data_IF_671257347702
#
_entry.id   IF_671257347702
#
_cell.length_a   1.000
_cell.length_b   1.000
_cell.length_c   1.000
_cell.angle_alpha   90.00
_cell.angle_beta   90.00
_cell.angle_gamma   90.00
#
_symmetry.space_group_name_H-M   'P 1'
#
loop_
_entity.id
_entity.type
_entity.pdbx_description
1 polymer ?
#
# COMPACT_ATOMS: atom_id res chain seq x y z
N UNK A 1 9.70 4.48 -2.57
CA UNK A 1 9.93 4.05 -4.08
C UNK A 1 9.55 4.80 -5.25
N UNK A 2 8.13 5.90 -5.14
CA UNK A 2 8.01 6.68 -6.35
C UNK A 2 8.96 8.18 -6.00
N UNK A 3 9.40 8.42 -5.47
CA UNK A 3 10.32 9.56 -5.39
C UNK A 3 11.38 9.30 -5.86
N UNK A 4 12.35 7.95 -5.04
CA UNK A 4 13.44 7.17 -5.70
C UNK A 4 13.43 7.09 -7.07
N UNK A 5 12.38 6.19 -7.67
CA UNK A 5 12.19 5.92 -8.97
C UNK A 5 12.20 7.34 -9.63
N UNK A 6 11.59 8.71 -9.54
CA UNK A 6 11.50 9.59 -10.08
C UNK A 6 12.38 10.28 -10.01
N UNK A 7 13.70 10.31 -9.14
CA UNK A 7 14.90 11.40 -8.82
C UNK A 7 15.81 10.01 -9.36
N UNK A 8 16.08 8.82 -9.91
CA UNK A 8 16.79 7.89 -10.77
C UNK A 8 16.55 8.19 -12.38
N UNK A 9 15.59 8.98 -12.49
CA UNK A 9 14.49 8.59 -13.84
C UNK A 9 15.17 9.76 -14.50
N UNK A 10 14.82 11.20 -13.18
CA UNK A 10 15.07 12.47 -13.84
C UNK A 10 17.22 12.45 -14.23
N UNK A 11 17.67 12.14 -13.20
CA UNK A 11 18.85 12.37 -13.31
C UNK A 11 19.51 11.14 -14.35
N UNK A 12 18.77 10.24 -14.89
CA UNK A 12 19.39 9.59 -16.04
C UNK A 12 19.06 10.33 -17.25
N UNK A 13 18.16 11.20 -17.25
CA UNK A 13 17.73 11.84 -17.82
C UNK A 13 18.38 13.27 -18.37
N UNK A 14 19.65 13.95 -17.11
CA UNK A 14 20.25 14.54 -17.14
C UNK A 14 20.08 15.90 -16.38
N UNK A 15 18.82 15.88 -15.77
CA UNK A 15 18.19 16.64 -15.05
C UNK A 15 18.71 16.87 -13.53
N UNK A 16 18.58 18.38 -13.31
CA UNK A 16 19.13 18.40 -12.01
C UNK A 16 17.84 18.50 -10.84
N UNK A 17 17.96 17.30 -9.84
CA UNK A 17 17.23 17.18 -8.77
C UNK A 17 17.56 17.38 -7.24
N UNK A 18 16.54 17.91 -6.22
CA UNK A 18 16.51 18.05 -5.21
C UNK A 18 15.72 16.88 -4.55
N UNK A 19 15.92 16.29 -3.60
CA UNK A 19 14.69 15.41 -2.93
C UNK A 19 14.84 16.00 -1.62
N UNK A 20 13.46 15.84 -1.03
CA UNK A 20 13.04 16.18 0.49
C UNK A 20 12.85 14.69 1.02
N UNK A 21 13.17 14.23 2.15
CA UNK A 21 12.18 13.86 2.88
C UNK A 21 12.01 13.79 4.15
N UNK A 22 10.92 14.03 5.23
CA UNK A 22 10.47 14.52 5.95
C UNK A 22 11.37 13.52 7.36
N UNK A 23 11.57 12.23 7.11
CA UNK A 23 11.82 11.02 8.12
C UNK A 23 13.27 11.12 8.40
N UNK A 24 13.93 10.18 9.54
CA UNK A 24 15.05 10.29 9.32
C UNK A 24 16.10 8.82 8.59
N UNK A 25 15.12 8.86 7.77
CA UNK A 25 15.84 7.72 6.66
C UNK A 25 14.92 7.68 5.50
N UNK A 26 15.74 7.49 4.33
CA UNK A 26 15.30 7.14 2.71
C UNK A 26 14.31 5.40 2.65
N UNK A 27 13.42 5.40 1.62
CA UNK A 27 12.93 4.13 1.24
C UNK A 27 11.43 4.38 1.48
N UNK A 28 11.30 4.75 2.55
CA UNK A 28 9.84 5.07 3.19
C UNK A 28 8.63 3.74 3.92
N UNK A 29 7.41 3.52 3.54
CA UNK A 29 7.14 2.37 3.42
C UNK A 29 7.40 1.06 2.64
N UNK A 30 8.46 1.59 1.68
CA UNK A 30 9.06 0.19 0.69
C UNK A 30 9.69 -0.36 1.92
N UNK A 31 10.77 -0.08 2.68
CA UNK A 31 11.43 -1.17 3.71
C UNK A 31 10.78 -1.62 4.49
N UNK A 32 9.29 -1.40 4.69
CA UNK A 32 8.60 -2.33 5.65
C UNK A 32 7.57 -3.56 4.61
N UNK A 33 7.66 -3.27 3.84
CA UNK A 33 7.44 -4.41 2.28
C UNK A 33 7.82 -5.83 2.59
N UNK A 34 7.25 -6.66 1.31
CA UNK A 34 7.99 -7.82 0.79
C UNK A 34 8.60 -7.70 -0.15
N UNK A 35 8.89 -6.69 -0.21
CA UNK A 35 9.63 -6.44 -1.64
C UNK A 35 8.91 -6.99 -3.38
N UNK A 36 7.96 -7.32 -3.49
CA UNK A 36 7.53 -7.72 -4.72
C UNK A 36 6.66 -6.79 -5.44
N UNK A 37 6.97 -6.45 -6.55
CA UNK A 37 6.86 -5.39 -7.52
C UNK A 37 6.00 -6.81 -8.61
N UNK A 38 4.82 -6.34 -8.89
CA UNK A 38 4.03 -7.40 -9.50
C UNK A 38 2.64 -6.03 -10.27
N UNK A 39 2.36 -7.33 -11.52
CA UNK A 39 1.09 -6.96 -11.96
C UNK A 39 0.17 -7.98 -12.41
N UNK A 40 -1.27 -7.94 -12.49
CA UNK A 40 -2.05 -9.46 -13.13
C UNK A 40 -1.32 -9.75 -14.04
N UNK A 41 -1.36 -11.13 -14.20
CA UNK A 41 -1.18 -11.56 -15.84
C UNK A 41 -1.88 -11.59 -16.39
N UNK A 42 -2.93 -11.01 -16.61
CA UNK A 42 -4.29 -11.04 -17.47
C UNK A 42 -4.90 -9.69 -17.23
N UNK A 43 -4.82 -8.89 -18.38
CA UNK A 43 -5.83 -7.87 -18.15
C UNK A 43 -7.00 -7.95 -17.44
N UNK A 44 -7.98 -8.86 -18.37
CA UNK A 44 -9.55 -8.73 -18.00
C UNK A 44 -9.33 -8.92 -16.29
N UNK A 45 -8.59 -9.90 -15.64
CA UNK A 45 -8.44 -10.14 -14.29
C UNK A 45 -7.83 -8.67 -13.59
N UNK A 46 -6.92 -8.02 -14.04
CA UNK A 46 -7.05 -6.83 -13.51
C UNK A 46 -7.76 -5.67 -13.16
N UNK A 47 -9.21 -5.49 -14.39
CA UNK A 47 -10.19 -5.17 -14.55
C UNK A 47 -11.07 -5.72 -13.46
N UNK A 48 -11.19 -6.96 -13.05
CA UNK A 48 -12.29 -7.31 -12.58
C UNK A 48 -11.92 -7.26 -10.93
N UNK A 49 -10.66 -7.51 -10.58
CA UNK A 49 -10.02 -7.51 -9.41
C UNK A 49 -10.15 -6.12 -8.49
N UNK A 50 -9.85 -4.74 -9.65
CA UNK A 50 -9.99 -3.38 -9.28
C UNK A 50 -10.54 -2.41 -10.40
N UNK A 51 -11.78 -3.22 -10.19
CA UNK A 51 -13.32 -2.81 -11.13
C UNK A 51 -13.40 -1.30 -11.22
N UNK A 52 -13.40 -0.65 -10.13
CA UNK A 52 -13.60 0.99 -10.03
C UNK A 52 -12.41 1.69 -10.30
N UNK A 53 -11.22 1.82 -10.34
CA UNK A 53 -10.21 1.69 -11.07
C UNK A 53 -10.10 2.52 -12.01
N UNK A 54 -9.54 3.96 -12.48
CA UNK A 54 -9.22 4.74 -13.71
C UNK A 54 -8.44 3.36 -14.75
N UNK A 55 -9.24 3.36 -16.26
CA UNK A 55 -9.09 2.48 -16.52
C UNK A 55 -7.31 2.78 -18.09
N UNK A 56 -6.96 3.90 -17.82
CA UNK A 56 -6.37 4.43 -17.94
C UNK A 56 -4.81 4.48 -17.64
N UNK A 57 -4.96 4.86 -16.43
CA UNK A 57 -3.78 4.21 -15.28
C UNK A 57 -3.60 3.29 -15.15
N UNK A 58 -4.51 2.28 -15.10
CA UNK A 58 -4.52 1.12 -14.74
C UNK A 58 -3.67 0.32 -16.19
N UNK A 59 -3.89 0.47 -17.11
CA UNK A 59 -3.27 0.65 -18.73
C UNK A 59 -1.55 0.81 -18.43
N UNK A 60 -1.46 1.80 -18.30
CA UNK A 60 0.07 2.49 -18.02
C UNK A 60 0.60 1.39 -16.98
N UNK A 61 -0.26 0.95 -16.26
CA UNK A 61 0.65 0.29 -15.40
C UNK A 61 1.00 -1.28 -15.49
N UNK A 62 -0.07 -1.46 -15.86
CA UNK A 62 0.24 -2.89 -16.64
C UNK A 62 1.06 -3.11 -17.66
N UNK A 63 0.73 -2.01 -19.05
CA UNK A 63 1.61 -2.24 -19.61
C UNK A 63 3.13 -2.05 -19.23
N UNK A 64 3.71 -1.05 -18.51
CA UNK A 64 4.66 -0.78 -18.58
C UNK A 64 5.63 -1.06 -17.26
N UNK A 65 5.31 -1.89 -16.87
CA UNK A 65 5.80 -2.57 -15.44
C UNK A 65 7.46 -3.46 -16.15
N UNK A 66 7.18 -4.40 -16.77
CA UNK A 66 7.67 -5.54 -17.19
C UNK A 66 9.67 -4.60 -17.63
N UNK A 67 9.30 -3.97 -18.28
CA UNK A 67 10.54 -2.55 -18.63
C UNK A 67 10.48 -1.97 -17.32
N UNK A 68 9.92 -1.18 -16.55
CA UNK A 68 9.83 -0.95 -15.22
C UNK A 68 11.34 -1.59 -14.36
N UNK A 69 10.74 -2.99 -14.41
CA UNK A 69 11.35 -3.99 -13.23
C UNK A 69 12.66 -4.74 -14.23
N UNK A 70 12.75 -4.21 -15.20
CA UNK A 70 14.22 -4.47 -15.96
C UNK A 70 14.95 -3.52 -15.77
N UNK A 71 14.27 -2.05 -15.64
CA UNK A 71 15.11 -0.66 -15.57
C UNK A 71 16.01 -1.18 -13.84
N UNK A 72 15.32 -1.68 -13.07
CA UNK A 72 15.44 -1.84 -11.31
C UNK A 72 16.31 -2.74 -11.47
N UNK A 73 16.46 -3.47 -12.00
CA UNK A 73 17.80 -4.64 -12.68
C UNK A 73 18.45 -4.60 -13.05
N UNK A 74 18.75 -3.20 -14.06
CA UNK A 74 20.09 -2.79 -13.98
C UNK A 74 20.73 -1.64 -13.30
N UNK A 75 20.12 -0.91 -12.45
CA UNK A 75 20.10 -0.55 -11.66
C UNK A 75 20.87 -1.22 -10.43
N UNK A 76 20.96 -2.48 -10.34
CA UNK A 76 21.83 -3.74 -9.33
C UNK A 76 20.44 -4.11 -8.29
N UNK A 77 19.46 -3.47 -8.19
CA UNK A 77 18.30 -3.91 -7.57
C UNK A 77 18.64 -5.32 -6.94
N UNK A 78 18.68 -5.93 -5.70
CA UNK A 78 18.94 -7.34 -5.58
C UNK A 78 18.22 -8.10 -6.08
N UNK A 79 17.39 -9.05 -6.78
CA UNK A 79 16.66 -9.76 -7.24
C UNK A 79 16.49 -11.35 -5.98
N UNK A 80 15.84 -11.22 -4.87
CA UNK A 80 15.31 -12.51 -4.09
C UNK A 80 14.91 -13.91 -5.02
N UNK A 81 13.47 -13.48 -5.94
CA UNK A 81 12.49 -14.05 -6.50
C UNK A 81 11.92 -13.60 -7.70
N UNK A 82 11.83 -14.42 -8.72
CA UNK A 82 10.90 -14.27 -9.88
C UNK A 82 9.88 -14.64 -9.92
N UNK A 83 9.09 -15.00 -8.64
CA UNK A 83 7.77 -15.11 -8.82
C UNK A 83 6.99 -14.60 -7.41
N UNK A 84 5.77 -14.05 -7.92
CA UNK A 84 5.13 -13.87 -6.81
C UNK A 84 4.51 -14.84 -6.03
N UNK A 85 4.00 -16.15 -5.88
CA UNK A 85 3.58 -17.08 -5.43
C UNK A 85 2.18 -17.10 -5.88
N UNK A 86 1.68 -16.18 -6.56
CA UNK A 86 0.07 -16.15 -6.64
C UNK A 86 0.12 -16.18 -8.33
N UNK A 87 -0.95 -17.61 -8.87
CA UNK A 87 -0.74 -17.37 -10.45
C UNK A 87 -1.48 -16.86 -11.10
N UNK A 88 -1.80 -15.44 -10.39
CA UNK A 88 -2.84 -14.79 -10.99
C UNK A 88 -2.13 -13.58 -11.45
N UNK A 89 -0.61 -13.37 -10.98
CA UNK A 89 0.09 -12.31 -11.04
C UNK A 89 1.67 -12.79 -11.54
N UNK A 90 1.95 -11.60 -12.13
CA UNK A 90 3.54 -11.75 -12.26
C UNK A 90 4.44 -11.05 -11.99
N UNK A 91 6.27 -11.00 -11.96
CA UNK A 91 6.39 -9.61 -10.95
C UNK A 91 7.69 -10.69 -10.47
N UNK A 92 8.63 -9.46 -9.89
CA UNK A 92 9.63 -9.55 -9.40
C UNK A 92 9.61 -9.36 -7.68
N UNK A 93 10.12 -10.17 -6.54
CA UNK A 93 10.80 -9.45 -5.43
C UNK A 93 11.96 -9.22 -5.26
N UNK A 94 12.41 -7.86 -4.97
CA UNK A 94 13.49 -7.55 -4.26
C UNK A 94 13.30 -7.61 -3.12
N UNK A 95 14.96 -7.71 -2.41
CA UNK A 95 15.42 -7.30 -1.20
C UNK A 95 14.86 -5.91 -1.28
N UNK A 96 14.55 -5.08 -0.24
CA UNK A 96 13.81 -3.93 0.10
C UNK A 96 14.70 -2.86 0.30
N UNK A 97 15.58 -3.50 0.95
CA UNK A 97 16.99 -2.65 1.32
C UNK A 97 17.52 -2.80 0.08
N UNK A 98 18.49 -3.25 -0.09
CA UNK A 98 18.98 -3.20 -1.62
C UNK A 98 18.65 -2.54 -2.48
N UNK A 99 17.06 -2.51 -2.73
CA UNK A 99 16.29 -1.64 -3.71
C UNK A 99 16.49 -0.39 -3.37
N UNK A 100 16.07 0.26 -2.17
CA UNK A 100 16.55 1.56 -1.71
C UNK A 100 17.69 1.49 -2.17
N UNK A 101 19.05 1.39 -1.38
CA UNK A 101 20.30 1.60 -2.27
C UNK A 101 20.91 1.79 -3.18
N UNK A 102 19.66 0.45 -4.37
CA UNK A 102 20.14 1.07 -5.56
C UNK A 102 19.73 1.78 -6.38
N UNK A 103 18.31 2.14 -6.06
CA UNK A 103 17.41 3.56 -6.47
C UNK A 103 18.34 4.83 -5.50
N UNK A 104 19.17 5.24 -4.71
CA UNK A 104 19.86 6.09 -4.40
C UNK A 104 20.96 6.30 -4.81
N UNK A 105 21.69 5.40 -5.23
CA UNK A 105 23.20 5.47 -6.04
C UNK A 105 23.00 5.83 -7.58
N UNK A 106 21.27 5.63 -8.31
CA UNK A 106 21.06 6.28 -9.18
C UNK A 106 20.40 7.39 -9.65
N UNK A 107 19.75 8.20 -8.54
CA UNK A 107 19.37 9.37 -8.11
C UNK A 107 20.38 9.82 -7.01
N UNK A 108 19.24 10.57 -6.36
CA UNK A 108 20.15 11.44 -4.94
C UNK A 108 20.23 11.13 -4.13
N UNK A 109 21.04 11.66 -3.05
CA UNK A 109 20.24 11.45 -1.39
C UNK A 109 19.81 12.39 -0.64
N UNK A 110 18.87 12.38 -0.26
CA UNK A 110 17.53 12.79 0.17
C UNK A 110 18.08 13.53 1.14
N UNK A 111 17.85 14.82 1.34
CA UNK A 111 17.77 16.09 2.25
C UNK A 111 16.51 15.06 3.41
N UNK A 112 17.35 14.49 4.58
CA UNK A 112 16.55 13.66 5.95
C UNK A 112 15.83 15.21 7.02
N UNK A 113 14.73 15.13 7.42
CA UNK A 113 14.50 15.79 8.21
C UNK A 113 13.86 16.59 7.68
N UNK A 114 13.40 16.78 6.27
CA UNK A 114 12.89 18.24 5.78
C UNK A 114 11.48 18.04 5.17
N UNK A 115 10.95 18.78 6.17
CA UNK A 115 9.75 18.84 5.20
C UNK A 115 8.97 20.03 4.54
N UNK A 116 8.37 19.75 3.45
CA UNK A 116 8.42 21.12 2.24
C UNK A 116 6.91 21.64 2.63
N UNK A 117 6.78 22.51 3.53
CA UNK A 117 5.49 23.18 3.65
C UNK A 117 4.85 23.93 1.97
N UNK A 118 5.26 24.15 1.26
CA UNK A 118 4.83 24.49 -0.23
C UNK A 118 5.74 24.32 -1.50
N UNK A 119 5.28 24.58 -2.71
CA UNK A 119 5.87 24.46 -3.71
C UNK A 119 7.19 25.73 -3.90
N UNK A 120 7.89 25.01 -4.89
CA UNK A 120 9.07 26.13 -4.82
C UNK A 120 8.25 26.73 -6.87
N UNK A 121 8.08 28.11 -6.56
CA UNK A 121 8.15 28.64 -7.98
C UNK A 121 9.02 28.73 -9.17
N UNK A 122 8.12 28.11 -10.22
CA UNK A 122 8.90 27.89 -11.56
C UNK A 122 9.35 26.64 -11.60
N UNK A 123 9.46 25.60 -10.20
CA UNK A 123 10.11 24.48 -10.19
C UNK A 123 9.43 23.18 -10.55
N UNK A 124 9.57 22.10 -11.43
CA UNK A 124 8.45 20.89 -11.48
C UNK A 124 8.85 20.19 -9.93
N UNK A 125 7.60 20.08 -9.43
CA UNK A 125 7.38 19.60 -7.73
C UNK A 125 6.66 17.85 -8.22
N UNK A 126 7.03 16.63 -8.14
CA UNK A 126 6.65 15.28 -8.19
C UNK A 126 6.32 15.14 -6.08
N UNK A 127 5.09 15.13 -6.14
CA UNK A 127 4.87 14.61 -4.88
C UNK A 127 4.59 12.95 -4.58
N UNK A 128 5.76 12.66 -3.89
CA UNK A 128 5.76 11.29 -3.81
C UNK A 128 6.08 10.69 -2.12
N UNK A 129 5.30 11.21 -1.13
CA UNK A 129 5.08 11.75 0.65
C UNK A 129 4.74 9.96 0.68
N UNK A 130 4.03 9.23 0.47
CA UNK A 130 3.25 8.10 0.40
C UNK A 130 2.15 8.04 1.15
N UNK A 131 1.28 8.93 0.71
CA UNK A 131 -0.40 9.10 1.07
C UNK A 131 -0.02 9.37 2.46
N UNK A 132 -1.99 9.14 2.94
CA UNK A 132 -2.30 9.82 4.26
C UNK A 132 -2.50 9.15 5.27
N UNK A 133 -2.22 7.20 5.59
CA UNK A 133 -2.64 6.36 6.51
C UNK A 133 -1.80 6.75 7.51
N UNK A 134 -0.84 7.86 7.76
CA UNK A 134 -0.39 8.08 9.11
C UNK A 134 -0.75 9.06 9.93
N UNK A 135 -1.94 9.78 8.88
CA UNK A 135 -2.64 11.19 9.59
C UNK A 135 -4.17 10.58 10.47
N UNK A 136 -3.93 10.59 11.45
CA UNK A 136 -5.65 10.14 12.55
C UNK A 136 -6.48 11.02 11.90
N UNK A 137 -6.16 12.26 11.49
CA UNK A 137 -7.28 13.67 10.91
C UNK A 137 -7.88 13.23 9.79
N UNK A 138 -6.76 13.08 8.76
CA UNK A 138 -7.16 12.39 7.39
C UNK A 138 -8.10 11.40 7.18
N UNK A 139 -7.54 10.31 7.79
CA UNK A 139 -7.78 8.86 8.33
C UNK A 139 -9.50 8.99 8.93
N UNK A 140 -9.69 10.07 9.89
CA UNK A 140 -10.99 9.80 10.09
C UNK A 140 -11.61 10.74 9.36
N UNK A 141 -11.40 11.75 8.57
CA UNK A 141 -12.31 12.47 7.48
C UNK A 141 -12.68 12.02 6.36
N UNK A 142 -11.61 10.83 5.52
CA UNK A 142 -11.82 10.12 4.48
C UNK A 142 -12.21 8.76 4.51
N UNK A 143 -11.46 8.29 5.74
CA UNK A 143 -12.08 6.53 6.15
C UNK A 143 -12.52 6.10 6.50
N UNK A 144 -12.19 6.24 7.62
CA UNK A 144 -13.22 5.82 9.00
C UNK A 144 -13.62 6.77 10.21
N UNK A 145 -14.77 7.03 10.86
CA UNK A 145 -14.46 7.44 11.91
C UNK A 145 -13.71 6.66 13.64
N UNK A 146 -13.05 5.74 12.99
CA UNK A 146 -12.77 4.80 14.20
C UNK A 146 -10.99 4.34 13.55
N UNK A 147 -10.62 6.14 13.18
CA UNK A 147 -9.09 5.76 12.72
C UNK A 147 -8.20 5.69 13.92
N UNK A 148 -8.82 6.18 15.22
CA UNK A 148 -7.73 5.89 16.47
C UNK A 148 -7.53 4.51 16.81
N UNK A 149 -9.01 3.75 16.44
CA UNK A 149 -8.45 2.36 16.32
C UNK A 149 -8.01 1.58 15.35
N UNK A 150 -7.62 2.19 14.30
CA UNK A 150 -6.45 1.27 13.30
C UNK A 150 -5.17 1.15 13.78
N UNK A 151 -4.60 0.08 13.55
CA UNK A 151 -3.24 -0.36 13.55
C UNK A 151 -2.83 0.27 12.47
N UNK A 152 -1.71 1.31 12.68
CA UNK A 152 -1.01 1.48 11.19
C UNK A 152 0.53 0.08 10.92
N UNK A 153 -0.09 0.34 9.69
CA UNK A 153 1.43 -0.76 9.00
C UNK A 153 2.50 0.13 8.11
N UNK A 154 2.04 0.66 8.36
CA UNK A 154 3.35 1.80 7.26
C UNK A 154 4.31 2.79 8.05
N UNK A 155 5.24 3.33 7.45
CA UNK A 155 5.93 4.66 8.11
C UNK A 155 5.36 5.70 8.62
N UNK A 156 5.39 6.26 9.29
CA UNK A 156 4.69 7.23 10.09
C UNK A 156 4.73 8.07 9.63
N UNK A 157 5.66 8.94 8.66
CA UNK A 157 6.00 10.01 7.98
C UNK A 157 5.09 10.55 7.13
N UNK A 158 3.90 9.12 6.82
CA UNK A 158 3.31 8.78 5.37
C UNK A 158 2.21 9.72 5.84
N UNK A 159 1.99 11.09 6.23
CA UNK A 159 0.87 11.92 7.08
C UNK A 159 -0.25 12.73 6.01
N UNK A 160 -0.33 12.76 4.88
CA UNK A 160 -0.53 13.30 3.87
C UNK A 160 -0.06 14.39 3.64
N UNK A 161 0.98 14.77 3.23
CA UNK A 161 1.94 16.23 2.99
C UNK A 161 1.23 16.34 1.75
N UNK A 162 1.80 15.48 0.51
CA UNK A 162 2.02 15.39 -0.41
C UNK A 162 0.08 15.52 -1.30
N UNK A 163 -0.87 15.15 -0.70
CA UNK A 163 -2.37 15.12 -0.79
C UNK A 163 -2.26 16.73 -0.04
N UNK A 164 -2.06 17.27 0.85
CA UNK A 164 -2.48 18.84 1.44
C UNK A 164 -1.67 19.56 0.41
N UNK A 165 -0.58 19.80 -0.09
CA UNK A 165 -0.06 20.74 -1.13
C UNK A 165 -0.85 20.44 -2.55
N UNK A 166 -0.90 18.90 -3.25
CA UNK A 166 -1.69 18.94 -4.41
C UNK A 166 -3.04 19.58 -4.46
N UNK A 167 -4.15 19.49 -3.47
CA UNK A 167 -5.27 20.00 -3.29
C UNK A 167 -4.96 21.79 -3.19
N UNK A 168 -4.03 22.12 -2.48
CA UNK A 168 -3.53 23.33 -1.95
C UNK A 168 -3.35 24.06 -3.73
N UNK A 169 -2.43 23.15 -4.26
CA UNK A 169 -2.13 23.86 -5.90
C UNK A 169 -3.18 23.85 -6.72
N UNK A 170 -4.51 23.51 -6.71
CA UNK A 170 -5.66 23.20 -7.58
C UNK A 170 -6.01 21.98 -7.75
N UNK A 171 -5.37 20.99 -7.74
CA UNK A 171 -5.36 19.43 -7.81
C UNK A 171 -6.80 19.14 -6.93
N UNK A 172 -7.50 17.98 -7.55
CA UNK A 172 -8.63 17.41 -6.84
C UNK A 172 -8.62 15.75 -6.11
N UNK A 173 -9.56 15.23 -5.44
CA UNK A 173 -9.49 13.81 -5.01
C UNK A 173 -9.07 13.18 -5.95
N UNK A 174 -8.97 12.07 -5.92
CA UNK A 174 -9.56 11.18 -6.90
C UNK A 174 -10.74 10.11 -6.19
N UNK A 175 -11.67 9.71 -7.03
CA UNK A 175 -12.13 8.41 -6.85
C UNK A 175 -11.67 7.36 -5.75
N UNK A 176 -12.46 6.54 -4.86
CA UNK A 176 -12.33 6.18 -3.67
C UNK A 176 -11.20 6.37 -2.64
N UNK A 177 -11.09 8.05 -2.41
CA UNK A 177 -10.34 8.25 -1.71
C UNK A 177 -10.38 7.60 0.18
N UNK A 178 -11.70 7.17 -0.16
CA UNK A 178 -12.45 6.71 1.66
C UNK A 178 -11.55 5.23 1.33
N UNK A 179 -10.92 4.30 0.68
CA UNK A 179 -10.33 3.09 0.48
C UNK A 179 -8.73 3.07 0.76
N UNK A 180 -8.11 2.06 1.57
CA UNK A 180 -7.35 1.85 1.88
C UNK A 180 -6.83 -0.24 1.24
N UNK A 181 -6.08 -0.31 1.10
CA UNK A 181 -4.98 -1.37 1.27
C UNK A 181 -4.53 -1.63 2.89
N UNK A 182 -4.64 -2.58 3.43
CA UNK A 182 -4.59 -2.94 5.11
C UNK A 182 -4.90 -4.59 5.51
N UNK A 183 -4.67 -5.31 6.49
CA UNK A 183 -4.47 -6.37 6.54
C UNK A 183 -5.42 -6.51 8.16
N UNK A 184 -5.72 -7.63 8.33
CA UNK A 184 -6.45 -8.14 9.74
C UNK A 184 -5.13 -8.06 10.34
N UNK A 185 -5.08 -7.87 11.87
CA UNK A 185 -4.16 -8.01 12.48
C UNK A 185 -4.22 -8.61 13.97
N UNK A 186 -3.95 -9.34 14.55
CA UNK A 186 -4.12 -9.76 16.49
C UNK A 186 -4.77 -8.20 16.92
N UNK A 187 -6.16 -8.46 17.77
CA UNK A 187 -5.95 -7.39 18.00
C UNK A 187 -5.60 -7.26 19.77
N UNK A 188 -4.12 -6.73 19.49
CA UNK A 188 -3.22 -6.37 20.70
C UNK A 188 -3.57 -5.44 21.33
N UNK A 189 -2.58 -4.81 22.11
CA UNK A 189 -2.03 -3.27 22.56
C UNK A 189 -0.59 -2.84 21.69
N UNK A 190 0.15 -3.91 21.20
CA UNK A 190 1.56 -3.76 20.66
C UNK A 190 1.46 -4.55 19.57
N UNK A 191 1.49 -3.92 18.29
CA UNK A 191 1.76 -4.65 16.72
C UNK A 191 3.36 -4.71 16.52
N UNK A 192 4.38 -5.51 16.65
CA UNK A 192 5.76 -4.54 16.29
C UNK A 192 5.40 -4.47 14.82
N UNK A 193 6.54 -3.29 14.67
CA UNK A 193 6.09 -2.99 13.19
C UNK A 193 7.31 -3.69 12.44
N UNK A 194 8.59 -4.66 12.51
CA UNK A 194 8.72 -5.53 11.84
C UNK A 194 7.92 -7.06 11.85
N UNK A 195 7.24 -6.92 13.03
CA UNK A 195 6.32 -8.18 12.78
C UNK A 195 5.11 -8.03 12.12
N UNK A 196 4.52 -7.33 10.99
CA UNK A 196 3.35 -7.11 10.72
C UNK A 196 3.20 -8.15 9.52
N UNK A 197 4.36 -8.09 8.79
CA UNK A 197 3.87 -9.61 7.70
C UNK A 197 3.37 -10.94 8.14
N UNK A 198 4.19 -11.25 9.07
CA UNK A 198 3.85 -12.40 9.92
C UNK A 198 2.90 -12.70 10.79
N UNK A 199 2.26 -11.74 11.42
CA UNK A 199 0.79 -11.33 11.90
C UNK A 199 -0.27 -10.83 11.39
N UNK A 200 -0.42 -10.98 9.88
CA UNK A 200 -1.45 -10.69 9.33
C UNK A 200 -2.48 -11.91 9.75
N UNK A 201 -3.62 -11.61 9.78
CA UNK A 201 -4.60 -12.94 9.35
C UNK A 201 -5.26 -12.64 8.26
N UNK A 202 -4.56 -13.75 7.48
CA UNK A 202 -4.76 -13.68 6.06
C UNK A 202 -5.69 -15.04 5.73
N UNK A 203 -7.11 -15.35 6.22
CA UNK A 203 -7.88 -16.39 6.40
C UNK A 203 -9.48 -16.30 6.60
N UNK A 204 -9.48 -14.94 6.29
CA UNK A 204 -10.91 -14.58 6.23
C UNK A 204 -11.99 -15.64 5.30
N UNK A 205 -11.02 -16.17 4.08
CA UNK A 205 -12.12 -17.01 3.37
C UNK A 205 -12.76 -18.07 4.02
N UNK A 206 -12.13 -18.62 4.96
CA UNK A 206 -12.31 -19.72 6.05
C UNK A 206 -12.89 -19.50 6.83
N UNK A 207 -13.16 -18.45 7.34
CA UNK A 207 -13.96 -17.80 8.55
C UNK A 207 -15.43 -17.22 8.48
N UNK A 208 -16.39 -17.18 9.12
CA UNK A 208 -17.00 -16.23 9.28
C UNK A 208 -16.58 -14.83 10.09
N UNK A 209 -16.73 -13.95 9.19
CA UNK A 209 -16.69 -12.70 10.15
C UNK A 209 -17.68 -11.83 10.72
N UNK A 210 -17.72 -11.70 12.03
CA UNK A 210 -18.31 -10.99 12.70
C UNK A 210 -17.87 -9.89 13.80
N UNK A 211 -19.16 -8.69 13.85
CA UNK A 211 -18.56 -7.32 15.23
C UNK A 211 -19.01 -7.87 16.07
N UNK A 212 -18.64 -7.54 17.49
CA UNK A 212 -19.05 -7.17 18.68
C UNK A 212 -20.45 -7.52 18.51
N UNK A 213 -21.69 -6.37 17.89
CA UNK A 213 -22.84 -7.02 17.94
C UNK A 213 -23.54 -8.37 17.46
N UNK A 214 -23.06 -8.88 16.67
CA UNK A 214 -23.02 -10.09 16.28
C UNK A 214 -23.63 -9.81 14.31
N UNK A 215 -23.55 -8.65 14.07
CA UNK A 215 -23.12 -8.25 12.88
C UNK A 215 -22.09 -9.51 11.67
N UNK A 216 -22.82 -10.15 10.56
CA UNK A 216 -21.55 -10.69 10.12
C UNK A 216 -21.65 -9.56 8.56
N UNK A 217 -20.31 -10.13 8.47
CA UNK A 217 -19.65 -9.80 6.76
C UNK A 217 -20.20 -10.92 5.64
N UNK A 218 -21.31 -9.77 5.18
CA UNK A 218 -21.85 -10.48 3.80
C UNK A 218 -21.34 -10.27 2.21
N UNK A 219 -20.34 -9.37 1.92
CA UNK A 219 -19.63 -9.29 0.97
C UNK A 219 -18.73 -10.58 0.61
N UNK A 220 -17.63 -10.50 -0.82
CA UNK A 220 -16.87 -11.09 -1.33
C UNK A 220 -15.66 -11.13 -0.64
N UNK A 221 -15.46 -12.39 -0.42
CA UNK A 221 -13.98 -12.19 -0.18
C UNK A 221 -12.41 -12.75 -1.11
N UNK A 222 -12.14 -11.46 -2.04
CA UNK A 222 -11.37 -11.59 -2.20
C UNK A 222 -9.73 -12.47 -1.83
N UNK A 223 -9.15 -12.76 -2.82
CA UNK A 223 -7.64 -13.39 -2.57
C UNK A 223 -6.52 -12.48 -1.67
N UNK A 224 -6.69 -11.13 -1.61
CA UNK A 224 -6.12 -10.25 -0.72
C UNK A 224 -7.10 -9.80 0.46
N UNK A 225 -8.51 -10.34 0.48
CA UNK A 225 -9.11 -9.76 1.89
C UNK A 225 -8.83 -8.53 2.24
N UNK A 226 -9.03 -7.93 1.38
CA UNK A 226 -9.48 -6.21 1.34
C UNK A 226 -10.25 -5.31 1.48
N UNK A 227 -11.54 -6.20 0.73
CA UNK A 227 -12.73 -5.42 1.37
C UNK A 227 -13.43 -5.92 2.72
N UNK A 228 -12.43 -7.09 3.05
CA UNK A 228 -12.99 -7.60 4.59
C UNK A 228 -12.41 -6.35 5.73
N UNK A 229 -11.04 -6.12 5.09
CA UNK A 229 -10.68 -5.15 6.51
C UNK A 229 -10.83 -3.77 6.27
N UNK A 230 -11.43 -3.56 4.67
CA UNK A 230 -12.13 -2.61 5.22
C UNK A 230 -13.50 -2.46 5.48
N UNK A 231 -14.13 -3.45 5.40
CA UNK A 231 -15.68 -3.73 6.60
C UNK A 231 -15.40 -3.66 8.31
N UNK A 232 -13.78 -4.39 8.43
CA UNK A 232 -13.66 -3.84 10.05
C UNK A 232 -13.27 -2.94 10.56
N UNK A 233 -12.51 -2.15 9.28
CA UNK A 233 -12.05 -0.67 9.85
C UNK A 233 -13.58 0.67 10.45
N UNK A 234 -14.60 -0.10 9.77
CA UNK A 234 -15.96 0.60 9.94
C UNK A 234 -16.81 0.26 11.31
N UNK A 235 -16.37 -0.83 11.63
CA UNK A 235 -16.88 -1.75 12.98
C UNK A 235 -16.37 -1.03 14.42
N UNK A 236 -17.22 -0.74 15.73
CA UNK A 236 -17.04 -0.21 16.64
C UNK A 236 -15.11 -1.00 16.91
N UNK A 237 -14.67 0.40 17.10
CA UNK A 237 -13.11 0.13 17.51
C UNK A 237 -12.06 -0.49 16.44
N UNK A 238 -12.58 -0.32 15.03
CA UNK A 238 -11.75 -1.20 13.70
C UNK A 238 -11.97 -2.69 14.47
N UNK A 239 -12.85 -3.67 15.09
CA UNK A 239 -12.40 -4.87 15.39
C UNK A 239 -13.54 -5.51 14.85
N UNK A 240 -12.97 -6.80 14.61
CA UNK A 240 -14.20 -8.19 14.45
C UNK A 240 -14.01 -9.23 15.11
N UNK A 241 -14.05 -10.56 14.64
CA UNK A 241 -13.71 -11.64 15.22
C UNK A 241 -13.91 -12.64 13.87
N UNK A 242 -12.99 -13.40 13.91
CA UNK A 242 -12.50 -14.38 13.02
C UNK A 242 -12.92 -15.61 13.46
N UNK A 243 -14.14 -16.62 13.23
CA UNK A 243 -14.65 -17.47 13.68
C UNK A 243 -14.40 -18.29 13.05
N UNK A 244 -13.21 -19.44 12.92
CA UNK A 244 -12.93 -20.27 12.28
C UNK A 244 -13.14 -22.00 12.77
N UNK A 245 -13.74 -22.52 12.06
CA UNK A 245 -14.38 -24.18 12.18
C UNK A 245 -13.34 -25.04 12.30
N UNK A 246 -13.23 -26.03 13.12
CA UNK A 246 -12.02 -26.73 13.06
C UNK A 246 -11.79 -27.57 11.99
N UNK A 247 -12.48 -27.72 10.86
CA UNK A 247 -12.36 -28.44 9.81
C UNK A 247 -11.31 -27.54 8.94
N UNK A 248 -11.31 -26.73 8.94
CA UNK A 248 -10.46 -25.29 7.92
C UNK A 248 -9.43 -25.02 8.70
N UNK A 249 -8.60 -25.70 10.57
CA UNK A 249 -7.69 -24.95 10.85
C UNK A 249 -6.55 -25.99 10.03
N UNK A 250 -6.79 -26.53 9.29
CA UNK A 250 -5.31 -27.18 8.57
C UNK A 250 -5.41 -26.44 6.71
N UNK A 251 -6.15 -25.46 6.40
CA UNK A 251 -6.18 -24.76 5.55
C UNK A 251 -4.78 -24.00 5.12
N UNK A 252 -3.97 -23.93 4.09
CA UNK A 252 -2.99 -23.74 3.14
C UNK A 252 -3.48 -21.52 3.04
N UNK A 253 -2.60 -21.19 3.55
CA UNK A 253 -2.94 -19.57 3.55
C UNK A 253 -1.51 -19.28 3.00
N UNK A 254 -1.07 -17.81 2.05
CA UNK A 254 -0.01 -17.08 1.95
C UNK A 254 1.22 -17.09 3.42
N UNK A 255 0.78 -17.43 4.20
CA UNK A 255 1.74 -17.04 5.45
C UNK A 255 1.61 -18.60 6.61
N UNK A 256 1.19 -19.59 5.91
CA UNK A 256 0.98 -20.85 6.87
C UNK A 256 -0.18 -21.37 6.90
N UNK A 257 -0.45 -22.37 7.52
CA UNK A 257 -1.78 -22.76 8.06
C UNK A 257 -2.51 -22.04 9.04
N UNK A 258 -4.13 -21.77 8.26
CA UNK A 258 -4.79 -20.87 9.45
C UNK A 258 -4.70 -21.60 10.84
N UNK A 259 -4.08 -22.99 11.11
CA UNK A 259 -4.05 -23.14 12.60
C UNK A 259 -2.71 -22.24 13.34
N UNK A 260 -1.57 -21.92 12.27
CA UNK A 260 -0.22 -21.40 12.69
C UNK A 260 -0.48 -20.06 12.98
N UNK A 261 -1.10 -19.55 12.08
CA UNK A 261 -1.86 -18.04 12.22
C UNK A 261 -2.51 -17.66 13.63
N UNK A 262 -3.68 -18.36 13.76
CA UNK A 262 -4.14 -18.21 14.68
C UNK A 262 -3.22 -18.61 16.58
N UNK A 263 -2.18 -19.30 16.08
CA UNK A 263 -1.02 -19.47 17.30
C UNK A 263 -0.62 -18.09 17.55
N UNK A 264 0.06 -17.63 16.28
CA UNK A 264 1.10 -16.57 16.31
C UNK A 264 0.04 -15.11 17.00
N UNK A 265 -1.38 -15.50 16.64
CA UNK A 265 -2.29 -13.99 16.88
C UNK A 265 -2.30 -14.44 18.76
N UNK A 266 -2.58 -15.59 19.39
CA UNK A 266 -2.39 -15.84 20.39
C UNK A 266 -0.74 -15.54 21.35
N UNK A 267 -0.01 -16.00 20.80
CA UNK A 267 1.37 -15.82 20.95
C UNK A 267 1.66 -13.94 21.71
N UNK A 268 0.84 -13.39 20.58
CA UNK A 268 1.45 -12.08 20.85
C UNK A 268 -0.19 -11.33 21.82
N UNK A 269 -0.73 -12.31 22.34
CA UNK A 269 -1.40 -11.33 23.92
C UNK A 269 -2.92 -11.44 23.50
N UNK A 270 -3.41 -11.95 21.16
CA UNK A 270 -4.78 -11.56 21.01
C UNK A 270 -5.78 -12.46 21.64
N UNK A 271 -6.75 -11.99 21.70
CA UNK A 271 -8.22 -12.50 23.07
C UNK A 271 -8.39 -13.85 21.69
N UNK A 272 -7.96 -15.20 22.08
CA UNK A 272 -8.67 -16.37 21.17
C UNK A 272 -9.68 -17.37 21.82
N UNK A 273 -10.18 -17.57 21.68
CA UNK A 273 -11.55 -18.20 22.30
C UNK A 273 -11.98 -19.23 21.48
N UNK A 274 -11.90 -20.98 22.23
CA UNK A 274 -12.12 -21.86 21.91
C UNK A 274 -13.90 -21.99 22.45
N UNK A 275 -14.93 -22.66 21.18
CA UNK A 275 -15.97 -22.26 20.89
C UNK A 275 -16.72 -23.65 20.37
N UNK A 276 -16.88 -24.71 21.05
CA UNK A 276 -17.38 -25.97 21.03
C UNK A 276 -16.42 -26.78 19.41
N UNK A 277 -16.62 -26.78 18.36
CA UNK A 277 -16.41 -27.17 17.08
C UNK A 277 -15.47 -25.81 15.96
N UNK A 278 -15.09 -24.62 16.85
CA UNK A 278 -15.19 -23.30 16.11
C UNK A 278 -13.73 -23.37 17.23
N UNK A 279 -12.72 -22.22 16.54
CA UNK A 279 -11.90 -21.44 17.36
C UNK A 279 -12.25 -19.49 16.94
N UNK A 280 -12.58 -18.98 17.73
CA UNK A 280 -12.64 -17.66 17.74
C UNK A 280 -11.58 -16.63 17.82
N UNK A 281 -10.93 -15.36 17.04
CA UNK A 281 -10.08 -14.79 16.72
C UNK A 281 -10.35 -13.66 16.80
N UNK A 282 -10.14 -13.03 17.90
CA UNK A 282 -10.07 -11.19 17.72
C UNK A 282 -9.56 -10.55 17.18
N UNK A 283 -9.69 -9.66 15.92
CA UNK A 283 -8.42 -9.08 14.86
C UNK A 283 -8.90 -7.20 14.75
N UNK A 284 -8.09 -7.16 14.46
CA UNK A 284 -7.93 -5.32 14.19
C UNK A 284 -7.66 -5.00 12.79
N UNK A 285 -8.64 -4.09 12.27
CA UNK A 285 -7.55 -3.56 11.01
C UNK A 285 -6.65 -2.57 11.33
N UNK A 286 -5.17 -2.93 10.11
CA UNK A 286 -4.29 -2.51 10.04
C UNK A 286 -4.31 -1.50 8.54
N UNK A 287 -3.96 -0.73 8.35
CA UNK A 287 -3.87 0.85 7.67
C UNK A 287 -2.78 0.00 7.13
N UNK A 288 -2.64 -0.01 5.44
CA UNK A 288 -0.76 0.33 5.28
C UNK A 288 -0.68 1.43 4.48
N UNK A 289 -1.62 1.58 3.47
CA UNK A 289 -1.50 2.22 2.26
C UNK A 289 -3.19 3.21 1.90
N UNK A 290 -3.33 3.90 1.94
CA UNK A 290 -4.89 5.00 1.30
C UNK A 290 -4.58 4.36 -0.45
N UNK A 291 -5.47 4.05 -1.20
CA UNK A 291 -5.73 3.44 -2.44
C UNK A 291 -6.03 4.54 -3.37
N UNK A 292 -6.80 5.53 -2.63
CA UNK A 292 -7.24 6.97 -2.95
C UNK A 292 -6.35 7.97 -2.34
N UNK A 293 -6.35 9.61 -3.19
CA UNK A 293 -5.25 10.40 -3.17
C UNK A 293 -5.78 11.70 -3.91
N UNK A 294 -4.74 12.26 -4.78
CA UNK A 294 -5.17 13.15 -5.64
C UNK A 294 -5.14 12.18 -7.09
N UNK A 295 -6.10 12.34 -7.78
CA UNK A 295 -6.44 12.51 -9.02
C UNK A 295 -5.52 13.08 -10.24
N UNK A 296 -4.87 12.25 -10.95
CA UNK A 296 -3.82 12.53 -11.70
C UNK A 296 -4.34 12.16 -13.25
N UNK A 297 -3.53 12.56 -14.29
CA UNK A 297 -3.67 11.76 -15.35
C UNK A 297 -2.37 10.80 -15.83
N UNK A 298 -2.92 10.21 -17.32
CA UNK A 298 -1.68 9.16 -17.26
C UNK A 298 -0.17 9.39 -17.19
N UNK A 299 0.11 10.45 -16.98
CA UNK A 299 1.60 11.12 -16.57
C UNK A 299 2.07 11.60 -15.21
N UNK A 300 1.19 11.29 -14.20
CA UNK A 300 0.98 11.28 -13.02
C UNK A 300 0.83 13.29 -12.34
N UNK A 301 0.06 14.05 -13.86
CA UNK A 301 0.23 15.75 -13.19
C UNK A 301 -1.34 15.70 -12.43
N UNK A 302 -1.08 16.62 -11.69
CA UNK A 302 -2.25 17.09 -11.02
C UNK A 302 -2.58 18.27 -11.00
N UNK A 303 -1.31 19.55 -11.41
CA UNK A 303 -1.65 20.51 -11.58
C UNK A 303 -0.50 21.43 -12.07
N UNK A 304 -0.68 22.52 -12.70
CA UNK A 304 0.41 23.51 -13.23
C UNK A 304 1.64 22.92 -12.59
N UNK A 305 2.80 22.29 -13.49
CA UNK A 305 4.13 22.20 -12.60
C UNK A 305 3.96 21.53 -11.65
N UNK A 306 3.15 20.53 -11.43
CA UNK A 306 3.07 19.77 -9.91
C UNK A 306 2.34 18.12 -10.33
N UNK A 307 3.13 17.08 -10.31
CA UNK A 307 2.86 15.79 -10.45
C UNK A 307 2.70 15.04 -8.87
N UNK A 308 1.79 14.16 -9.39
CA UNK A 308 2.06 12.77 -7.78
C UNK A 308 1.85 11.51 -8.30
N UNK A 309 3.11 10.81 -7.47
CA UNK A 309 3.38 9.40 -7.51
C UNK A 309 3.24 8.68 -6.31
N UNK A 310 2.72 6.95 -6.17
CA UNK A 310 3.05 6.41 -5.46
C UNK A 310 1.72 6.58 -4.38
N UNK A 311 2.07 6.47 -3.13
CA UNK A 311 0.74 6.87 -2.25
C UNK A 311 -0.37 8.42 -2.27
N UNK A 312 0.68 9.27 -2.97
CA UNK A 312 -0.17 10.31 -3.28
C UNK A 312 -1.02 10.43 -4.17
N UNK A 313 -1.00 9.84 -5.06
CA UNK A 313 -1.56 9.12 -6.42
C UNK A 313 -2.38 8.27 -6.30
N UNK A 314 -4.07 8.69 -6.30
CA UNK A 314 -5.11 7.93 -6.13
C UNK A 314 -5.82 7.35 -7.39
N UNK A 315 -6.59 6.37 -7.43
CA UNK A 315 -7.49 6.16 -8.73
C UNK A 315 -6.91 4.62 -9.47
N UNK A 316 -5.81 3.78 -9.13
CA UNK A 316 -5.05 3.13 -9.79
C UNK A 316 -6.12 1.66 -9.08
N UNK A 317 -5.86 1.55 -8.20
CA UNK A 317 -6.52 0.37 -7.02
C UNK A 317 -7.60 0.36 -6.28
N UNK A 318 -8.73 1.29 -6.93
CA UNK A 318 -10.17 1.62 -6.95
C UNK A 318 -11.25 0.68 -6.67
N UNK A 319 -11.21 -0.09 -5.84
CA UNK A 319 -12.28 -1.21 -5.62
C UNK A 319 -11.82 -2.42 -5.80
N UNK A 320 -10.22 -2.77 -5.27
CA UNK A 320 -9.56 -3.95 -5.17
C UNK A 320 -8.22 -3.43 -4.56
N UNK A 321 -7.47 -4.72 -5.29
CA UNK A 321 -5.68 -4.57 -4.58
C UNK A 321 -4.75 -4.89 -5.78
N UNK A 322 -3.78 -3.80 -6.11
CA UNK A 322 -2.68 -4.32 -6.69
C UNK A 322 -1.04 -3.79 -5.86
N UNK A 323 -0.41 -3.69 -6.49
CA UNK A 323 1.18 -3.63 -6.19
C UNK A 323 0.96 -2.50 -6.01
N UNK A 324 1.08 -1.62 -5.06
CA UNK A 324 1.73 0.24 -4.45
C UNK A 324 2.53 -0.20 -5.16
N UNK A 325 3.86 -1.14 -5.51
CA UNK A 325 5.59 -0.64 -5.44
C UNK A 325 5.27 -0.80 -7.07
N UNK A 326 4.41 -1.50 -7.60
CA UNK A 326 4.31 -1.81 -9.16
C UNK A 326 4.35 -0.25 -9.33
N UNK A 327 2.58 0.50 -8.82
CA UNK A 327 1.79 1.58 -9.34
C UNK A 327 2.95 3.42 -8.98
N UNK A 328 3.97 2.61 -7.80
CA UNK A 328 4.51 3.80 -7.58
C UNK A 328 5.98 4.26 -8.02
N UNK A 329 6.49 2.78 -8.81
CA UNK A 329 7.54 2.61 -9.76
C UNK A 329 7.18 3.32 -11.73
N UNK A 330 6.01 2.87 -11.51
CA UNK A 330 5.54 2.85 -13.05
C UNK A 330 5.32 4.96 -13.34
N UNK A 331 4.73 5.26 -12.11
CA UNK A 331 4.09 6.65 -12.24
C UNK A 331 5.45 7.32 -11.64
N UNK A 332 6.05 6.93 -10.73
CA UNK A 332 7.35 7.34 -10.60
C UNK A 332 8.08 8.47 -11.61
N UNK A 333 8.52 7.33 -12.36
CA UNK A 333 9.52 7.14 -13.74
C UNK A 333 8.54 8.25 -15.02
N UNK A 334 7.46 7.71 -15.13
CA UNK A 334 6.64 8.87 -16.21
C UNK A 334 6.65 10.45 -15.49
N UNK A 335 6.30 10.59 -14.34
CA UNK A 335 6.14 11.91 -13.88
C UNK A 335 7.60 12.70 -13.74
N UNK A 336 8.70 12.19 -13.76
CA UNK A 336 9.71 12.77 -13.92
C UNK A 336 9.90 12.67 -15.13
N UNK A 337 9.22 12.20 -16.34
CA UNK A 337 9.57 11.97 -17.17
C UNK A 337 8.83 13.32 -18.58
N UNK A 338 7.43 13.47 -17.97
CA UNK A 338 6.80 14.72 -18.38
C UNK A 338 7.37 15.68 -17.54
N UNK A 339 7.78 15.69 -16.50
CA UNK A 339 8.20 17.16 -15.17
C UNK A 339 9.21 17.90 -16.39
N UNK A 340 10.08 16.99 -17.21
CA UNK A 340 11.21 17.53 -18.08
C UNK A 340 11.03 18.30 -19.62
N UNK A 341 9.66 17.36 -19.91
CA UNK A 341 9.74 17.60 -21.53
C UNK A 341 9.59 16.58 -22.23
#
# INVERSE_FOLDING_TARGET
MAGLAAAARARELGARVDVYEKGDRSGGSMLLSSGVVWRYREWDEFRRQCPDGDEALQRVVHEELDDAVEWLTSLGAPVVEVETGNPLTVGVRFDPAGLCEALLRAGVEPRLGTQLGQPFDGVPLILATGGFQGSRDLVRTYVTPEADSLVLRANPWSSGDGLLLGLAAGGSLSDGVEQFYGRALPATTEVPVDGFIGLAQLYARFAEVINEAGERYEGPVGWAEVEVVQWIARQPGARAWFVVPDSALAEETRYGTVAELIERARRVGARVERRDKETAVEVVAGITQTTGGLRIDTHGRVADGIWAAGGDAGGVATGGYMSNLASALVMGRRAAEDALG
#
